data_IF_019652198371
#
_entry.id   IF_019652198371
#
_cell.length_a   1.000
_cell.length_b   1.000
_cell.length_c   1.000
_cell.angle_alpha   90.00
_cell.angle_beta   90.00
_cell.angle_gamma   90.00
#
_symmetry.space_group_name_H-M   'P 1'
#
loop_
_entity.id
_entity.type
_entity.pdbx_description
1 polymer ?
#
# COMPACT_ATOMS: atom_id res chain seq x y z
N UNK A 1 4.96 27.39 7.25
CA UNK A 1 4.68 26.60 8.06
C UNK A 1 5.18 25.33 7.76
N UNK A 2 5.54 24.17 8.40
CA UNK A 2 6.39 23.03 8.38
C UNK A 2 5.44 22.25 6.89
N UNK A 3 6.04 22.30 6.11
CA UNK A 3 5.49 20.58 5.20
C UNK A 3 4.82 19.80 6.04
N UNK A 4 3.60 19.38 6.21
CA UNK A 4 3.18 17.95 6.28
C UNK A 4 3.83 16.94 6.36
N UNK A 5 4.06 15.97 7.28
CA UNK A 5 4.85 15.08 7.25
C UNK A 5 4.08 13.54 6.58
N UNK A 6 4.22 13.21 5.22
CA UNK A 6 3.56 12.52 4.75
C UNK A 6 4.17 10.95 4.40
N UNK A 7 3.64 9.91 4.95
CA UNK A 7 4.51 8.49 4.55
C UNK A 7 3.82 7.60 3.61
N UNK A 8 4.56 7.18 2.55
CA UNK A 8 3.83 6.19 1.72
C UNK A 8 3.91 4.72 2.40
N UNK A 9 3.30 4.12 2.03
CA UNK A 9 3.50 2.84 3.08
C UNK A 9 2.82 1.53 2.13
N UNK A 10 3.34 0.53 2.03
CA UNK A 10 2.91 -1.17 1.66
C UNK A 10 3.67 -1.97 2.43
N UNK A 11 3.03 -3.47 2.07
CA UNK A 11 3.94 -4.43 2.84
C UNK A 11 3.34 -5.86 2.33
N UNK A 12 4.30 -6.91 2.28
CA UNK A 12 4.65 -8.49 1.80
C UNK A 12 4.03 -9.13 2.94
N UNK A 13 2.96 -9.94 2.88
CA UNK A 13 2.76 -11.55 3.34
C UNK A 13 4.02 -12.60 3.14
N UNK A 14 3.98 -13.65 4.24
CA UNK A 14 4.27 -14.78 3.99
C UNK A 14 3.55 -15.75 3.32
N UNK A 15 2.47 -15.80 3.43
CA UNK A 15 2.20 -16.86 3.43
C UNK A 15 0.83 -16.25 2.39
N UNK A 16 0.17 -17.38 1.43
CA UNK A 16 -0.88 -17.04 0.71
C UNK A 16 -2.40 -17.73 1.67
N UNK A 17 -3.89 -16.71 1.08
CA UNK A 17 -4.82 -17.20 1.95
C UNK A 17 -5.21 -18.46 1.95
N UNK A 18 -4.77 -19.05 0.87
CA UNK A 18 -4.59 -20.59 0.71
C UNK A 18 -4.20 -21.52 1.74
N UNK A 19 -3.23 -20.79 2.43
CA UNK A 19 -2.36 -21.79 3.91
C UNK A 19 -3.17 -21.02 5.24
N UNK A 20 -3.78 -19.99 5.14
CA UNK A 20 -4.08 -19.46 6.55
C UNK A 20 -5.68 -20.34 6.88
N UNK A 21 -5.70 -20.82 7.88
CA UNK A 21 -7.37 -21.25 8.05
C UNK A 21 -7.82 -19.72 8.66
N UNK A 22 -9.44 -19.93 7.48
CA UNK A 22 -10.10 -18.46 7.41
C UNK A 22 -10.04 -17.59 6.45
N UNK A 23 -8.30 -18.19 5.77
CA UNK A 23 -7.77 -17.42 4.63
C UNK A 23 -8.27 -15.87 4.52
N UNK A 24 -8.71 -15.24 3.68
CA UNK A 24 -9.05 -13.41 4.07
C UNK A 24 -10.03 -13.07 5.10
N UNK A 25 -10.11 -13.88 6.37
CA UNK A 25 -10.97 -13.60 6.94
C UNK A 25 -10.11 -13.64 8.61
N UNK A 26 -9.01 -14.19 8.27
CA UNK A 26 -7.89 -14.18 9.32
C UNK A 26 -6.59 -13.74 8.58
N UNK A 27 -6.89 -12.21 7.99
CA UNK A 27 -5.59 -11.78 7.73
C UNK A 27 -4.38 -11.55 8.93
N UNK A 28 -4.76 -11.46 9.78
CA UNK A 28 -3.56 -11.26 10.91
C UNK A 28 -2.49 -12.56 10.97
N UNK A 29 -3.12 -13.58 10.70
CA UNK A 29 -2.71 -14.41 10.21
C UNK A 29 -1.41 -14.79 9.03
N UNK A 30 -1.55 -14.39 8.05
CA UNK A 30 -0.49 -13.66 6.98
C UNK A 30 0.62 -13.64 7.00
N UNK A 31 1.12 -13.13 8.45
CA UNK A 31 2.72 -12.81 9.02
C UNK A 31 3.06 -11.50 7.64
N UNK A 32 3.46 -10.24 8.30
CA UNK A 32 4.60 -9.51 7.18
C UNK A 32 6.11 -10.39 7.25
N UNK A 33 6.06 -9.96 5.86
CA UNK A 33 7.49 -10.71 5.16
C UNK A 33 8.15 -9.36 5.44
N UNK A 34 8.20 -8.28 4.32
CA UNK A 34 8.79 -6.69 4.35
C UNK A 34 7.55 -5.83 4.42
N UNK A 35 8.31 -4.62 4.68
CA UNK A 35 7.11 -3.50 4.82
C UNK A 35 8.75 -2.66 3.78
N UNK A 36 7.73 -1.41 3.44
CA UNK A 36 8.58 -0.27 2.82
C UNK A 36 7.97 0.80 2.98
N UNK A 37 8.98 1.76 3.43
CA UNK A 37 7.95 3.00 4.04
C UNK A 37 8.82 4.15 2.84
N UNK A 38 8.30 5.68 2.42
CA UNK A 38 8.69 6.40 1.81
C UNK A 38 8.10 7.85 2.59
N UNK A 39 9.11 8.79 2.36
CA UNK A 39 8.49 10.03 3.06
C UNK A 39 8.56 11.20 2.18
N UNK A 40 7.51 11.74 2.29
CA UNK A 40 7.16 13.08 0.94
C UNK A 40 8.87 14.31 1.15
N UNK A 41 9.42 14.22 2.18
CA UNK A 41 10.74 15.19 2.05
C UNK A 41 11.95 14.34 2.31
N UNK A 42 11.70 13.11 1.65
CA UNK A 42 12.80 12.55 1.14
C UNK A 42 12.55 11.45 -0.18
N UNK A 43 13.94 11.35 -1.19
CA UNK A 43 13.32 10.15 -2.15
C UNK A 43 14.13 8.86 -1.39
N UNK A 44 14.33 8.61 -0.34
CA UNK A 44 14.88 7.48 0.37
C UNK A 44 13.55 6.72 0.68
N UNK A 45 14.04 4.79 0.69
CA UNK A 45 13.13 3.86 0.95
C UNK A 45 13.31 3.54 2.12
N UNK A 46 12.86 3.18 3.56
CA UNK A 46 13.19 2.72 4.56
C UNK A 46 12.48 1.17 4.15
N UNK A 47 13.32 -0.31 4.89
CA UNK A 47 12.79 -1.03 4.75
C UNK A 47 12.49 -1.77 6.12
N UNK A 48 11.60 -2.69 6.42
CA UNK A 48 11.34 -3.14 7.40
C UNK A 48 11.17 -4.81 7.87
N UNK A 49 11.88 -5.03 8.19
CA UNK A 49 11.42 -6.82 8.55
C UNK A 49 10.33 -7.23 9.74
N UNK A 50 9.77 -7.89 9.59
CA UNK A 50 8.67 -8.76 10.55
C UNK A 50 8.94 -8.16 12.03
N UNK A 51 10.32 -8.69 12.20
CA UNK A 51 11.21 -8.25 13.67
C UNK A 51 11.27 -6.53 14.11
N UNK A 52 10.94 -5.80 12.74
CA UNK A 52 10.68 -4.12 13.15
C UNK A 52 9.02 -3.62 13.11
N UNK A 53 8.81 -4.71 12.74
CA UNK A 53 7.00 -4.10 12.97
C UNK A 53 5.98 -3.57 13.87
N UNK A 54 7.01 -3.26 15.42
CA UNK A 54 6.55 -2.15 16.22
C UNK A 54 7.44 -0.97 15.62
N UNK A 55 8.59 -1.03 15.36
CA UNK A 55 9.29 0.41 15.02
C UNK A 55 8.21 0.83 13.91
N UNK A 56 8.01 0.25 12.65
CA UNK A 56 7.80 0.85 11.30
C UNK A 56 6.23 1.02 12.37
N UNK A 57 5.36 0.99 12.96
CA UNK A 57 4.26 0.98 13.79
C UNK A 57 4.38 2.83 13.98
N UNK A 58 5.32 2.83 14.95
CA UNK A 58 5.99 4.13 15.62
C UNK A 58 6.32 4.99 14.38
N UNK A 59 6.61 4.53 13.37
CA UNK A 59 7.40 5.45 12.07
C UNK A 59 6.08 6.14 11.69
N UNK A 60 5.07 5.23 11.26
CA UNK A 60 3.75 5.54 10.79
C UNK A 60 2.69 6.65 11.65
N UNK A 61 3.19 6.39 13.33
CA UNK A 61 2.44 7.44 13.92
C UNK A 61 3.09 8.44 14.07
N UNK A 62 4.22 8.96 13.77
CA UNK A 62 5.24 10.42 13.80
C UNK A 62 4.76 11.21 12.16
N UNK A 63 4.06 10.64 11.64
CA UNK A 63 3.68 11.17 10.51
C UNK A 63 2.43 12.21 10.67
N UNK A 64 2.49 12.90 10.27
CA UNK A 64 0.88 13.57 10.02
C UNK A 64 -0.05 12.94 9.19
N UNK A 65 0.23 12.83 8.24
CA UNK A 65 -0.99 11.58 7.22
C UNK A 65 0.01 10.23 7.02
N UNK A 66 -0.63 8.96 6.82
CA UNK A 66 -0.26 8.02 5.80
C UNK A 66 -0.96 7.90 4.77
N UNK A 67 -0.45 7.29 3.92
CA UNK A 67 -1.04 6.69 2.33
C UNK A 67 -0.66 5.63 1.92
N UNK A 68 -1.87 4.91 1.44
CA UNK A 68 -1.70 3.71 0.71
C UNK A 68 -2.77 3.24 -0.12
N UNK A 69 -2.55 2.01 -0.43
CA UNK A 69 -3.31 1.43 -1.55
C UNK A 69 -4.16 0.19 -0.70
N UNK A 70 -5.41 -0.13 -0.08
CA UNK A 70 -5.95 -1.08 0.84
C UNK A 70 -5.49 -1.27 1.99
N UNK A 71 -4.87 -0.24 2.64
CA UNK A 71 -3.75 -0.11 3.75
C UNK A 71 -5.11 -0.41 4.98
N UNK A 72 -5.96 -0.18 4.89
CA UNK A 72 -6.93 -0.37 6.21
C UNK A 72 -7.56 -1.44 6.44
N UNK A 73 -7.81 -2.22 5.34
CA UNK A 73 -8.56 -3.37 5.11
C UNK A 73 -7.57 -4.65 4.97
N UNK A 74 -6.33 -4.32 4.92
CA UNK A 74 -5.11 -5.26 4.57
C UNK A 74 -3.95 -5.33 5.26
N UNK A 75 -3.17 -4.36 4.68
CA UNK A 75 -1.80 -3.91 5.50
C UNK A 75 -1.87 -3.84 7.05
N UNK A 76 -2.93 -3.23 7.19
CA UNK A 76 -3.60 -3.08 8.87
C UNK A 76 -3.61 -3.85 9.57
N UNK A 77 -4.31 -5.14 8.92
CA UNK A 77 -5.05 -6.28 9.43
C UNK A 77 -3.80 -7.03 9.78
N UNK A 78 -2.96 -7.30 8.85
CA UNK A 78 -1.75 -7.95 8.60
C UNK A 78 -0.56 -7.48 10.08
N UNK A 79 -0.63 -5.96 10.30
CA UNK A 79 0.43 -5.68 11.85
C UNK A 79 -0.61 -5.50 12.60
N UNK A 80 -1.64 -5.96 12.95
CA UNK A 80 -2.73 -5.83 14.23
C UNK A 80 -2.33 -7.39 15.16
N UNK A 81 -1.32 -8.26 13.81
CA UNK A 81 -1.13 -9.55 14.89
C UNK A 81 0.18 -8.97 15.91
N UNK A 82 1.02 -7.61 15.75
CA UNK A 82 1.93 -7.20 16.05
C UNK A 82 2.09 -5.86 16.83
N UNK A 83 0.51 -5.40 16.75
CA UNK A 83 0.49 -4.17 17.40
C UNK A 83 -1.29 -4.07 17.08
N UNK A 84 -1.81 -4.96 18.33
CA UNK A 84 -3.26 -5.07 18.19
C UNK A 84 -4.73 -3.86 18.02
N UNK A 85 -3.98 -2.69 18.45
CA UNK A 85 -4.73 -1.33 18.69
C UNK A 85 -4.20 -0.23 17.40
N UNK A 86 -3.49 -0.98 16.83
CA UNK A 86 -3.04 -0.30 15.25
C UNK A 86 -4.21 0.94 14.70
N UNK A 87 -5.45 0.02 14.28
CA UNK A 87 -6.60 0.96 13.69
C UNK A 87 -6.64 2.23 14.32
N UNK A 88 -7.05 1.74 15.43
CA UNK A 88 -6.99 3.43 16.98
C UNK A 88 -5.86 4.26 16.69
N UNK A 89 -4.41 4.03 16.39
CA UNK A 89 -3.40 4.98 16.38
C UNK A 89 -3.50 5.64 14.71
N UNK A 90 -3.92 4.83 13.64
CA UNK A 90 -3.48 5.27 12.56
C UNK A 90 -4.73 5.41 11.55
N UNK A 91 -5.87 5.02 11.94
CA UNK A 91 -6.98 4.92 10.93
C UNK A 91 -7.13 6.54 10.77
N UNK A 92 -7.29 7.31 11.71
CA UNK A 92 -7.52 8.82 12.10
C UNK A 92 -6.45 9.81 11.06
N UNK A 93 -5.55 9.73 10.42
CA UNK A 93 -4.54 9.97 9.90
C UNK A 93 -4.16 9.05 8.34
N UNK A 94 -4.90 8.45 8.16
CA UNK A 94 -4.51 7.76 6.95
C UNK A 94 -5.64 7.72 5.59
N UNK A 95 -4.79 7.71 4.44
CA UNK A 95 -5.30 7.94 3.36
C UNK A 95 -5.33 6.76 2.84
N UNK A 96 -6.77 6.03 2.29
CA UNK A 96 -6.37 5.25 1.69
C UNK A 96 -7.28 4.66 0.38
N UNK A 97 -6.38 5.01 -0.67
CA UNK A 97 -6.27 5.37 -2.48
C UNK A 97 -7.59 4.37 -2.58
N UNK A 98 -7.04 3.14 -2.21
CA UNK A 98 -8.33 2.07 -2.65
C UNK A 98 -9.74 1.98 -2.19
N UNK A 99 -9.58 2.66 -1.02
CA UNK A 99 -10.99 2.89 -0.11
C UNK A 99 -11.70 4.01 -1.50
N UNK A 100 -11.21 5.08 -1.13
CA UNK A 100 -11.33 6.23 -1.85
C UNK A 100 -11.88 6.19 -3.46
N UNK A 101 -11.46 5.30 -4.22
CA UNK A 101 -11.63 4.74 -5.22
C UNK A 101 -12.68 3.85 -5.58
N UNK A 102 -13.03 2.79 -4.61
CA UNK A 102 -14.22 2.19 -4.56
C UNK A 102 -15.52 3.18 -4.25
N UNK A 103 -15.44 4.04 -3.21
CA UNK A 103 -16.52 4.59 -2.30
C UNK A 103 -17.33 5.52 -4.05
N UNK A 104 -15.99 6.25 -4.62
CA UNK A 104 -16.17 6.98 -5.61
C UNK A 104 -16.84 5.98 -7.23
N UNK A 105 -16.13 5.11 -6.93
CA UNK A 105 -16.63 4.33 -8.53
C UNK A 105 -17.75 3.12 -7.95
N UNK A 106 -18.29 2.59 -6.84
CA UNK A 106 -18.85 1.55 -6.86
C UNK A 106 -18.02 0.20 -7.12
N UNK A 107 -17.05 0.16 -7.66
CA UNK A 107 -16.41 -1.65 -7.35
C UNK A 107 -14.80 -0.91 -7.52
N UNK A 108 -14.28 -2.20 -7.68
CA UNK A 108 -12.88 -2.65 -7.14
C UNK A 108 -11.93 -2.26 -8.31
N UNK A 109 -11.18 -1.32 -7.97
CA UNK A 109 -9.71 -1.26 -8.99
C UNK A 109 -8.42 -1.41 -8.32
N UNK A 110 -7.56 -2.61 -9.07
CA UNK A 110 -6.09 -2.70 -8.82
C UNK A 110 -4.99 -1.51 -8.77
N UNK A 111 -4.15 -1.18 -7.94
CA UNK A 111 -3.25 -0.17 -8.11
C UNK A 111 -2.76 -0.38 -9.43
N UNK A 112 -2.21 -1.83 -9.92
CA UNK A 112 -1.94 -1.79 -11.51
C UNK A 112 -2.87 -1.66 -12.35
N UNK A 113 -4.14 -1.22 -12.34
CA UNK A 113 -5.34 -1.03 -13.55
C UNK A 113 -4.71 0.37 -12.90
N UNK A 114 -5.07 1.33 -12.12
CA UNK A 114 -5.17 2.58 -11.90
C UNK A 114 -4.13 3.59 -12.23
N UNK A 115 -3.15 2.89 -12.22
CA UNK A 115 -1.59 3.26 -12.70
C UNK A 115 -1.36 2.94 -13.75
N UNK A 116 -1.60 2.23 -14.65
CA UNK A 116 -1.37 1.73 -15.76
C UNK A 116 -2.28 2.79 -16.87
N UNK A 117 -3.17 2.98 -16.21
CA UNK A 117 -4.53 3.97 -17.21
C UNK A 117 -3.92 5.35 -16.64
N UNK A 118 -4.00 5.37 -15.60
CA UNK A 118 -3.46 6.98 -15.24
C UNK A 118 -2.20 7.39 -15.67
N UNK A 119 -0.68 6.34 -15.50
CA UNK A 119 0.55 7.38 -15.51
C UNK A 119 1.39 6.26 -16.41
N UNK A 120 0.92 5.07 -17.45
CA UNK A 120 1.40 4.47 -18.58
C UNK A 120 2.32 3.79 -17.55
N UNK A 121 2.13 3.57 -16.42
CA UNK A 121 3.36 2.57 -15.70
C UNK A 121 2.39 1.54 -15.37
N UNK A 122 3.14 0.32 -15.40
CA UNK A 122 2.96 -1.04 -14.88
C UNK A 122 3.82 -1.84 -14.33
N UNK A 123 3.43 -2.65 -13.31
CA UNK A 123 4.20 -3.46 -12.76
C UNK A 123 4.47 -4.83 -13.40
N UNK A 124 5.84 -5.27 -12.90
CA UNK A 124 6.79 -6.07 -13.18
C UNK A 124 6.61 -7.78 -12.91
N UNK A 125 5.87 -7.65 -11.83
CA UNK A 125 5.42 -8.98 -11.07
C UNK A 125 4.20 -8.56 -10.25
N UNK A 126 3.66 -9.92 -10.03
CA UNK A 126 2.53 -10.11 -9.08
C UNK A 126 2.53 -10.19 -8.19
N UNK A 127 2.11 -9.85 -6.93
CA UNK A 127 1.98 -10.02 -5.09
C UNK A 127 2.13 -11.95 -5.28
N UNK A 128 1.89 -12.66 -5.75
CA UNK A 128 2.28 -13.78 -5.40
C UNK A 128 3.20 -14.13 -5.73
N UNK A 129 4.08 -13.71 -6.95
CA UNK A 129 5.63 -13.80 -6.64
C UNK A 129 6.55 -13.55 -5.57
N UNK A 130 6.33 -12.34 -4.91
CA UNK A 130 6.57 -11.67 -3.47
C UNK A 130 6.75 -13.01 -2.68
N UNK A 131 5.37 -13.77 -2.59
CA UNK A 131 5.73 -14.84 -1.63
C UNK A 131 6.69 -15.85 -1.72
N UNK A 132 6.59 -15.99 -3.14
CA UNK A 132 7.58 -17.05 -3.68
C UNK A 132 9.12 -17.04 -3.48
N UNK A 133 9.61 -15.73 -4.06
CA UNK A 133 10.69 -14.93 -3.22
C UNK A 133 11.16 -15.57 -2.20
N UNK A 134 10.00 -14.46 -1.11
CA UNK A 134 10.32 -14.46 0.18
C UNK A 134 11.18 -16.47 0.95
N UNK A 135 10.43 -17.00 0.45
CA UNK A 135 10.27 -18.09 0.60
C UNK A 135 11.74 -19.46 -0.05
N UNK A 136 11.81 -18.44 -1.01
CA UNK A 136 13.48 -19.00 -1.75
C UNK A 136 14.56 -17.94 -1.10
N UNK A 137 14.23 -17.03 -0.40
CA UNK A 137 15.19 -16.22 0.23
C UNK A 137 15.80 -15.04 -0.35
N UNK A 138 14.94 -14.71 -1.38
CA UNK A 138 15.44 -13.98 -2.16
C UNK A 138 14.65 -12.32 -1.92
N UNK A 139 15.39 -12.21 -0.66
CA UNK A 139 14.40 -10.74 0.02
C UNK A 139 14.53 -9.58 -0.68
N UNK A 140 15.88 -9.32 -1.51
CA UNK A 140 15.59 -7.87 -2.10
C UNK A 140 15.11 -8.09 -3.27
N UNK A 141 14.10 -9.03 -4.08
CA UNK A 141 13.46 -9.12 -5.09
C UNK A 141 11.83 -8.41 -4.36
N UNK A 142 11.96 -8.92 -3.12
CA UNK A 142 10.76 -8.58 -2.27
C UNK A 142 10.64 -7.38 -1.71
N UNK A 143 11.82 -6.62 -1.69
CA UNK A 143 11.77 -5.61 -1.24
C UNK A 143 11.78 -4.68 -1.88
N UNK A 144 12.23 -4.39 -3.58
CA UNK A 144 12.13 -4.37 -5.20
C UNK A 144 10.81 -4.09 -5.29
N UNK A 145 9.98 -4.85 -4.77
CA UNK A 145 8.48 -5.23 -5.84
C UNK A 145 7.80 -4.34 -4.38
N UNK A 146 7.76 -4.70 -3.14
CA UNK A 146 7.57 -4.09 -2.32
C UNK A 146 7.53 -2.07 -2.35
N UNK A 147 9.19 -1.97 -2.47
CA UNK A 147 9.40 -0.22 -3.13
C UNK A 147 8.52 -0.01 -4.58
N UNK A 148 8.07 -0.77 -4.94
CA UNK A 148 7.40 -0.13 -6.38
C UNK A 148 6.03 0.19 -6.34
N UNK A 149 5.46 -0.70 -5.69
CA UNK A 149 4.20 -0.52 -4.89
C UNK A 149 4.36 0.85 -4.28
N UNK A 150 4.35 1.12 -3.39
CA UNK A 150 5.14 2.30 -2.36
C UNK A 150 5.14 3.12 -3.58
N UNK A 151 6.28 3.08 -4.42
CA UNK A 151 6.35 4.30 -5.84
C UNK A 151 5.15 4.67 -6.30
N UNK A 152 4.65 3.78 -7.31
CA UNK A 152 3.23 3.44 -7.50
C UNK A 152 2.11 4.42 -7.05
N UNK A 153 1.85 3.86 -5.36
CA UNK A 153 0.94 4.82 -4.95
C UNK A 153 1.75 5.92 -4.40
N UNK A 154 2.69 6.57 -4.39
CA UNK A 154 3.11 8.00 -4.38
C UNK A 154 3.08 9.12 -5.85
N UNK A 155 3.14 7.84 -6.53
CA UNK A 155 3.17 8.50 -8.23
C UNK A 155 1.60 8.94 -8.29
N UNK A 156 0.70 8.15 -8.31
CA UNK A 156 -0.78 8.24 -8.56
C UNK A 156 -1.52 9.00 -7.43
N UNK A 157 -1.07 8.64 -6.06
CA UNK A 157 -1.73 10.30 -5.25
C UNK A 157 -0.90 11.53 -5.56
N UNK A 158 0.01 11.87 -5.96
CA UNK A 158 0.68 13.20 -6.47
C UNK A 158 -0.10 13.93 -8.06
N UNK A 159 -0.85 12.75 -8.65
CA UNK A 159 -1.06 12.84 -9.79
C UNK A 159 -2.76 13.48 -9.75
N UNK A 160 -3.27 12.65 -9.01
CA UNK A 160 -4.93 13.54 -8.59
C UNK A 160 -4.20 14.41 -7.71
N UNK A 161 -3.48 14.68 -6.95
CA UNK A 161 -3.20 15.88 -6.01
C UNK A 161 -2.82 17.33 -7.22
N UNK A 162 -2.02 17.08 -8.02
CA UNK A 162 -1.67 17.99 -9.10
C UNK A 162 -2.43 18.21 -10.50
N UNK A 163 -3.77 17.04 -10.56
CA UNK A 163 -4.65 17.15 -11.95
C UNK A 163 -5.65 17.36 -11.62
N UNK A 164 -6.38 17.03 -10.42
CA UNK A 164 -7.96 17.09 -9.43
C UNK A 164 -8.36 15.46 -10.42
N UNK A 165 -7.94 14.99 -10.97
CA UNK A 165 -8.40 12.91 -11.30
C UNK A 165 -7.23 12.86 -11.77
N UNK A 166 -7.62 11.40 -11.38
CA UNK A 166 -7.21 9.65 -12.27
C UNK A 166 -8.14 9.00 -13.20
N UNK A 167 -7.41 8.59 -13.87
CA UNK A 167 -8.01 7.42 -15.16
C UNK A 167 -8.03 5.92 -15.08
N UNK A 168 -9.22 5.84 -14.90
CA UNK A 168 -9.30 3.94 -15.46
C UNK A 168 -10.23 3.59 -16.45
N UNK A 169 -10.41 2.42 -16.61
CA UNK A 169 -10.11 1.96 -17.95
C UNK A 169 -12.16 1.53 -17.72
N UNK A 170 -12.94 1.94 -18.70
CA UNK A 170 -14.33 1.88 -19.05
C UNK A 170 -14.47 1.39 -20.37
N UNK A 171 -15.40 0.49 -20.89
CA UNK A 171 -15.77 -0.26 -22.09
C UNK A 171 -14.29 0.13 -23.52
N UNK A 172 -13.01 0.23 -23.03
CA UNK A 172 -12.08 0.28 -23.90
C UNK A 172 -11.28 1.41 -24.10
N UNK A 173 -12.13 2.07 -23.28
CA UNK A 173 -12.06 3.64 -23.20
C UNK A 173 -11.22 4.07 -21.64
N UNK A 174 -9.88 5.20 -21.85
CA UNK A 174 -9.58 6.08 -20.45
C UNK A 174 -10.52 6.67 -19.89
N UNK A 175 -11.59 6.64 -18.97
CA UNK A 175 -12.51 7.75 -18.71
C UNK A 175 -11.56 8.51 -16.88
N UNK A 176 -11.96 9.73 -17.25
CA UNK A 176 -10.75 10.53 -15.68
C UNK A 176 -12.06 11.02 -14.65
N UNK A 177 -12.01 10.38 -13.59
CA UNK A 177 -12.34 10.34 -12.42
C UNK A 177 -12.28 11.04 -11.41
N UNK A 178 -12.60 12.12 -10.82
CA UNK A 178 -12.41 13.53 -10.62
C UNK A 178 -12.43 13.05 -8.80
N UNK A 179 -10.90 13.34 -8.49
CA UNK A 179 -10.10 13.38 -7.05
C UNK A 179 -9.96 14.46 -6.23
N UNK A 180 -10.43 14.19 -4.68
CA UNK A 180 -9.91 15.97 -3.96
C UNK A 180 -8.61 15.36 -3.35
N UNK A 181 -7.51 14.69 -3.53
CA UNK A 181 -6.49 14.30 -2.80
C UNK A 181 -5.81 15.29 -1.84
#
# INVERSE_FOLDING_TARGET
>A
MSELKEIFFDLETKLWSSEVEGGFSNIPAFGMSIAVTSRNDSNSYQQWMENDANELVKELERADKVIGFNILKFDYEVLSAYVPNIHKLLDGKSFDIFTDLENRLGFRLSLEVICSTTLGKSKLAKAEDAIKWWRQGQVEKVVEYCQMDVELTRDIYRYGQEHGFVCYPRMGQSVELPVDW
#
